data_IF_358691716419
#
_entry.id   IF_358691716419
#
_cell.length_a   1.000
_cell.length_b   1.000
_cell.length_c   1.000
_cell.angle_alpha   90.00
_cell.angle_beta   90.00
_cell.angle_gamma   90.00
#
_symmetry.space_group_name_H-M   'P 1'
#
loop_
_entity.id
_entity.type
_entity.pdbx_description
1 polymer ?
#
# COMPACT_ATOMS: atom_id res chain seq x y z
N UNK A 1 67.11 15.11 7.57
CA UNK A 1 68.23 14.56 8.02
C UNK A 1 68.08 15.01 9.63
N UNK A 2 67.84 13.91 10.10
CA UNK A 2 67.42 13.77 12.20
C UNK A 2 66.98 12.37 12.43
N UNK A 3 67.39 11.73 12.81
CA UNK A 3 67.63 10.72 14.14
C UNK A 3 65.83 10.30 14.64
N UNK A 4 66.04 9.05 14.15
CA UNK A 4 65.61 7.95 14.94
C UNK A 4 66.26 7.36 15.50
N UNK A 5 66.57 6.93 16.90
CA UNK A 5 66.80 5.73 17.67
C UNK A 5 66.08 4.49 17.49
N UNK A 6 67.39 3.19 16.91
CA UNK A 6 66.43 2.11 17.38
C UNK A 6 67.69 1.73 18.46
N UNK A 7 66.40 1.24 19.64
CA UNK A 7 66.73 0.29 20.61
C UNK A 7 66.97 -0.90 20.39
N UNK A 8 67.82 -1.97 20.80
CA UNK A 8 67.65 -3.54 20.21
C UNK A 8 66.89 -4.25 21.41
N UNK A 9 65.78 -5.01 21.01
CA UNK A 9 65.61 -5.72 21.84
C UNK A 9 65.99 -7.31 21.24
N UNK A 10 67.52 -7.99 22.33
CA UNK A 10 67.63 -9.12 22.27
C UNK A 10 66.32 -9.68 23.27
N UNK A 11 65.65 -10.58 22.63
CA UNK A 11 65.08 -11.77 23.66
C UNK A 11 65.01 -13.08 22.51
N UNK A 12 66.22 -13.63 22.58
CA UNK A 12 66.43 -15.00 22.12
C UNK A 12 65.69 -16.10 23.08
N UNK A 13 64.35 -16.00 23.36
CA UNK A 13 63.58 -17.39 23.81
C UNK A 13 63.17 -18.90 22.82
N UNK A 14 63.92 -19.38 22.71
CA UNK A 14 63.77 -20.63 22.91
C UNK A 14 62.58 -21.40 21.80
N UNK A 15 63.04 -21.83 20.52
CA UNK A 15 62.09 -22.65 19.64
C UNK A 15 62.05 -24.21 20.40
N UNK A 16 60.87 -24.63 20.85
CA UNK A 16 60.54 -26.02 21.16
C UNK A 16 60.30 -26.94 19.73
N UNK A 17 60.98 -28.14 20.10
CA UNK A 17 60.47 -28.87 18.98
C UNK A 17 58.84 -29.69 18.94
N UNK A 18 58.36 -29.63 18.09
CA UNK A 18 56.95 -30.62 18.02
C UNK A 18 57.12 -31.60 17.99
N UNK A 19 56.86 -32.81 18.73
CA UNK A 19 57.18 -34.10 19.19
C UNK A 19 55.56 -34.37 20.41
N UNK A 20 54.30 -34.65 19.43
CA UNK A 20 53.81 -35.16 20.02
C UNK A 20 52.36 -35.91 18.26
N UNK A 21 52.45 -37.08 17.80
CA UNK A 21 51.41 -37.22 17.16
C UNK A 21 49.75 -37.95 17.91
N UNK A 22 48.60 -37.35 18.72
CA UNK A 22 47.39 -37.37 18.83
C UNK A 22 47.08 -36.79 19.86
N UNK A 23 46.76 -35.50 19.60
CA UNK A 23 45.75 -34.32 20.26
C UNK A 23 45.16 -33.91 19.05
N UNK A 24 43.82 -34.36 19.37
CA UNK A 24 42.19 -33.70 18.38
C UNK A 24 42.58 -32.65 18.33
N UNK A 25 42.54 -32.05 16.95
CA UNK A 25 42.37 -30.28 16.53
C UNK A 25 41.39 -29.71 17.26
N UNK A 26 41.48 -29.19 18.91
CA UNK A 26 40.68 -28.13 19.09
C UNK A 26 41.09 -26.93 18.84
N UNK A 27 39.64 -26.64 17.87
CA UNK A 27 39.59 -24.57 17.29
C UNK A 27 39.93 -24.12 18.14
N UNK A 28 41.13 -23.28 17.90
CA UNK A 28 41.83 -22.62 18.32
C UNK A 28 41.05 -20.61 18.41
N UNK A 29 40.33 -20.73 19.87
CA UNK A 29 39.87 -19.08 20.04
C UNK A 29 41.00 -18.03 19.50
N UNK A 30 40.80 -17.81 18.62
CA UNK A 30 41.48 -16.69 18.40
C UNK A 30 40.27 -15.98 17.38
N UNK A 31 39.22 -15.35 17.98
CA UNK A 31 38.13 -15.06 16.87
C UNK A 31 37.99 -13.86 17.19
N UNK A 32 39.00 -12.91 16.64
CA UNK A 32 39.17 -10.66 16.68
C UNK A 32 38.23 -11.05 14.86
N UNK A 33 37.65 -12.02 14.92
CA UNK A 33 36.60 -11.89 13.64
C UNK A 33 35.22 -12.16 13.87
N UNK A 34 34.86 -12.45 15.04
CA UNK A 34 33.61 -12.69 15.66
C UNK A 34 32.64 -11.57 15.38
N UNK A 35 31.98 -12.01 14.35
CA UNK A 35 30.32 -11.01 13.84
C UNK A 35 30.19 -10.94 15.63
N UNK A 36 28.98 -9.89 15.57
CA UNK A 36 28.62 -9.89 17.12
C UNK A 36 27.32 -10.63 16.24
N UNK A 37 27.25 -12.19 16.66
CA UNK A 37 25.97 -12.88 17.01
C UNK A 37 24.73 -11.97 16.49
N UNK A 38 23.89 -11.81 16.20
CA UNK A 38 22.57 -11.37 16.22
C UNK A 38 22.10 -11.98 17.49
N UNK A 39 22.13 -10.69 18.18
CA UNK A 39 21.71 -11.15 19.87
C UNK A 39 20.45 -11.33 19.63
N UNK A 40 19.74 -12.91 19.68
CA UNK A 40 18.63 -13.53 19.54
C UNK A 40 17.65 -13.94 20.98
N UNK A 41 18.60 -13.49 22.19
CA UNK A 41 18.52 -13.95 23.19
C UNK A 41 17.14 -12.91 24.19
N UNK A 42 17.11 -11.84 23.41
CA UNK A 42 16.11 -10.65 24.15
C UNK A 42 14.87 -10.89 23.41
N UNK A 43 14.43 -11.93 22.11
CA UNK A 43 12.97 -11.57 21.54
C UNK A 43 12.80 -13.05 20.92
N UNK A 44 13.21 -13.90 21.97
CA UNK A 44 12.60 -15.43 22.34
C UNK A 44 11.23 -14.96 23.03
N UNK A 45 10.44 -14.23 22.71
CA UNK A 45 8.93 -14.27 23.23
C UNK A 45 8.57 -15.22 22.42
N UNK A 46 8.06 -16.36 22.48
CA UNK A 46 6.89 -17.10 23.01
C UNK A 46 6.15 -17.15 21.41
N UNK A 47 6.61 -17.61 20.26
CA UNK A 47 5.65 -17.41 19.50
C UNK A 47 4.68 -18.33 19.10
N UNK A 48 4.47 -19.21 20.43
CA UNK A 48 3.39 -20.72 20.39
C UNK A 48 1.86 -19.51 20.28
N UNK A 49 1.54 -18.44 20.09
CA UNK A 49 0.10 -17.82 20.04
C UNK A 49 0.14 -16.92 19.10
N UNK A 50 0.83 -16.38 18.26
CA UNK A 50 0.57 -15.37 16.62
C UNK A 50 0.26 -16.24 15.38
N UNK A 51 -1.04 -15.69 15.37
CA UNK A 51 -1.20 -16.39 13.83
C UNK A 51 0.02 -16.19 12.95
N UNK A 52 0.49 -17.34 11.84
CA UNK A 52 1.71 -16.88 11.17
C UNK A 52 1.51 -15.88 10.12
N UNK A 53 2.41 -15.28 9.86
CA UNK A 53 2.20 -13.94 8.65
C UNK A 53 3.03 -14.51 7.48
N UNK A 54 2.44 -13.97 6.23
CA UNK A 54 3.35 -14.26 5.28
C UNK A 54 3.27 -12.74 4.86
N UNK A 55 4.57 -12.67 4.25
CA UNK A 55 5.46 -11.17 3.83
C UNK A 55 4.27 -10.09 5.09
N UNK A 56 4.54 -10.14 6.43
CA UNK A 56 4.32 -9.59 7.18
C UNK A 56 2.46 -9.22 7.77
N UNK A 57 1.74 -10.06 6.35
CA UNK A 57 0.22 -9.92 6.47
C UNK A 57 -0.29 -11.30 7.33
N UNK A 58 -1.06 -11.00 8.26
CA UNK A 58 -1.82 -11.87 9.15
C UNK A 58 -2.24 -13.29 8.29
N UNK A 59 -1.14 -14.29 7.96
CA UNK A 59 -2.25 -15.42 7.68
C UNK A 59 -3.25 -16.14 7.84
N UNK A 60 -4.08 -16.04 7.42
CA UNK A 60 -5.68 -17.16 8.47
C UNK A 60 -5.34 -18.64 8.07
N UNK A 61 -4.72 -19.18 8.75
CA UNK A 61 -4.51 -20.76 9.01
C UNK A 61 -3.19 -21.30 9.65
N UNK A 62 -2.60 -23.06 9.76
CA UNK A 62 -1.58 -23.24 10.56
C UNK A 62 -0.36 -22.69 10.03
N UNK A 63 0.48 -23.17 10.65
CA UNK A 63 2.22 -22.90 10.13
C UNK A 63 2.37 -23.68 8.67
N UNK A 64 1.74 -24.52 8.64
CA UNK A 64 1.44 -25.79 7.60
C UNK A 64 0.75 -25.17 6.40
N UNK A 65 -0.06 -24.58 6.53
CA UNK A 65 -1.38 -23.97 5.41
C UNK A 65 -0.24 -22.98 4.64
N UNK A 66 0.54 -22.16 5.64
CA UNK A 66 1.46 -21.00 5.01
C UNK A 66 2.93 -21.33 4.50
N UNK A 67 2.96 -22.60 4.73
CA UNK A 67 4.22 -22.75 4.14
C UNK A 67 3.73 -23.42 2.92
N UNK A 68 2.50 -24.23 2.90
CA UNK A 68 2.09 -24.98 1.38
C UNK A 68 1.63 -23.85 0.64
N UNK A 69 0.90 -22.34 1.19
CA UNK A 69 0.49 -21.49 0.30
C UNK A 69 2.03 -20.86 -0.51
N UNK A 70 3.07 -20.69 0.50
CA UNK A 70 4.62 -20.42 0.05
C UNK A 70 5.18 -20.64 -0.83
N UNK A 71 4.99 -22.28 -0.90
CA UNK A 71 5.21 -23.18 -2.16
C UNK A 71 4.36 -23.16 -3.15
N UNK A 72 3.19 -23.13 -2.97
CA UNK A 72 2.47 -22.59 -4.12
C UNK A 72 2.85 -21.26 -5.04
N UNK A 73 2.96 -20.62 -4.41
CA UNK A 73 3.71 -19.05 -4.68
C UNK A 73 4.74 -19.22 -5.74
N UNK A 74 5.53 -19.75 -4.82
CA UNK A 74 7.08 -20.23 -5.80
C UNK A 74 6.75 -20.96 -6.61
N UNK A 75 6.18 -22.21 -7.49
CA UNK A 75 5.53 -22.76 -7.91
C UNK A 75 5.07 -21.96 -9.26
N UNK A 76 3.80 -20.73 -8.91
CA UNK A 76 3.36 -20.07 -9.89
C UNK A 76 4.76 -19.37 -10.43
N UNK A 77 5.16 -18.60 -9.30
CA UNK A 77 6.41 -17.72 -10.15
C UNK A 77 7.87 -18.43 -10.83
N UNK A 78 7.72 -19.93 -10.75
CA UNK A 78 8.84 -20.34 -11.42
C UNK A 78 8.15 -20.51 -12.69
N UNK A 79 6.52 -20.82 -13.11
CA UNK A 79 6.32 -21.12 -14.39
C UNK A 79 6.10 -19.52 -15.12
N UNK A 80 5.68 -18.63 -14.36
CA UNK A 80 5.75 -17.14 -15.26
C UNK A 80 7.41 -16.80 -15.76
N UNK A 81 8.40 -17.16 -14.54
CA UNK A 81 9.54 -16.52 -14.31
C UNK A 81 10.78 -17.02 -16.19
N UNK A 82 9.69 -18.74 -16.15
CA UNK A 82 9.85 -19.47 -17.25
C UNK A 82 9.34 -18.51 -18.81
N UNK A 83 8.12 -18.12 -18.35
CA UNK A 83 7.38 -17.62 -19.99
C UNK A 83 8.21 -16.42 -20.18
N UNK A 84 8.66 -15.44 -18.67
CA UNK A 84 9.62 -14.21 -19.62
C UNK A 84 10.91 -14.31 -19.79
N UNK A 85 11.36 -16.11 -19.89
CA UNK A 85 12.77 -16.29 -19.71
C UNK A 85 13.78 -15.42 -18.97
N UNK A 86 13.77 -15.65 -17.60
CA UNK A 86 14.41 -15.33 -16.96
C UNK A 86 15.30 -16.38 -16.70
N UNK A 87 16.42 -16.36 -16.06
CA UNK A 87 17.74 -17.11 -15.85
C UNK A 87 16.98 -18.27 -14.58
N UNK A 88 17.08 -19.32 -14.88
CA UNK A 88 16.84 -20.66 -14.17
C UNK A 88 17.71 -20.63 -13.07
N UNK A 89 18.80 -20.30 -12.42
CA UNK A 89 19.33 -20.33 -11.54
C UNK A 89 19.17 -18.74 -10.36
N UNK A 90 18.75 -17.54 -11.00
CA UNK A 90 18.54 -16.40 -10.42
C UNK A 90 16.84 -16.87 -9.92
N UNK A 91 16.20 -17.14 -10.78
CA UNK A 91 14.81 -17.69 -10.21
C UNK A 91 14.62 -18.86 -9.22
N UNK A 92 15.76 -19.71 -9.06
CA UNK A 92 15.88 -20.92 -7.98
C UNK A 92 16.45 -19.80 -6.96
N UNK A 93 17.32 -19.31 -7.01
CA UNK A 93 17.85 -18.24 -5.83
C UNK A 93 16.97 -17.48 -4.90
N UNK A 94 16.09 -16.70 -5.93
CA UNK A 94 14.92 -15.70 -5.31
C UNK A 94 13.48 -16.60 -4.10
N UNK A 95 13.74 -18.11 -5.51
CA UNK A 95 12.47 -19.13 -4.55
C UNK A 95 13.06 -19.59 -3.18
N UNK A 96 14.32 -19.49 -3.26
CA UNK A 96 14.97 -19.99 -1.79
C UNK A 96 14.91 -19.05 -0.76
N UNK A 97 15.04 -17.43 -1.42
CA UNK A 97 15.13 -16.69 -0.52
C UNK A 97 13.46 -16.34 0.15
N UNK A 98 12.61 -16.56 -0.55
CA UNK A 98 11.11 -16.52 -0.76
C UNK A 98 10.84 -17.50 0.29
N UNK A 99 11.08 -18.76 0.54
CA UNK A 99 10.84 -19.44 1.28
C UNK A 99 11.78 -19.53 3.02
N UNK A 100 12.70 -19.25 2.70
CA UNK A 100 13.62 -18.66 4.19
C UNK A 100 12.68 -17.30 4.95
N UNK A 101 12.13 -16.42 4.16
CA UNK A 101 12.29 -15.33 4.34
C UNK A 101 10.68 -14.96 4.79
N UNK A 102 9.51 -15.27 3.89
CA UNK A 102 8.40 -15.26 3.89
C UNK A 102 8.19 -15.43 5.30
N UNK A 103 8.32 -16.27 6.28
CA UNK A 103 7.82 -16.54 7.71
C UNK A 103 8.29 -16.10 8.35
N UNK A 104 9.25 -15.47 7.95
CA UNK A 104 10.49 -14.99 9.36
C UNK A 104 9.93 -12.96 9.33
N UNK A 105 9.63 -12.49 10.31
CA UNK A 105 9.98 -10.71 10.66
C UNK A 105 11.15 -10.50 10.31
N UNK A 106 10.74 -10.06 8.70
CA UNK A 106 12.13 -8.33 8.42
C UNK A 106 12.91 -7.82 9.42
N UNK A 107 13.92 -8.06 10.30
CA UNK A 107 13.76 -6.63 11.06
C UNK A 107 14.73 -5.86 10.17
N UNK A 108 15.09 -4.55 10.80
CA UNK A 108 15.71 -3.55 9.78
C UNK A 108 17.25 -3.98 9.34
N UNK A 109 17.29 -3.66 7.67
CA UNK A 109 18.14 -3.97 6.86
C UNK A 109 18.56 -3.54 6.02
N UNK A 110 20.06 -2.84 6.57
CA UNK A 110 20.56 -1.71 5.37
C UNK A 110 20.88 -1.78 4.04
N UNK A 111 20.69 -1.14 3.27
CA UNK A 111 20.73 -1.27 1.79
C UNK A 111 22.32 -1.83 1.46
N UNK A 112 22.48 -2.73 0.21
CA UNK A 112 24.32 -2.94 0.31
C UNK A 112 24.25 -3.42 -1.13
N UNK A 113 22.99 -3.08 -1.35
CA UNK A 113 22.69 -3.60 -3.19
C UNK A 113 22.94 -2.66 -4.16
N UNK A 114 23.18 -2.53 -5.34
CA UNK A 114 23.37 -1.33 -6.39
C UNK A 114 22.29 -0.75 -6.89
N UNK A 115 21.10 -1.70 -7.13
CA UNK A 115 20.16 -1.89 -7.82
C UNK A 115 19.36 -0.05 -7.56
N UNK A 116 18.72 0.31 -9.03
CA UNK A 116 17.96 1.41 -8.90
C UNK A 116 16.30 1.17 -9.18
N UNK A 117 15.79 1.36 -8.08
CA UNK A 117 14.02 1.20 -7.77
C UNK A 117 13.62 2.68 -7.76
N UNK A 118 13.58 4.08 -8.47
CA UNK A 118 13.60 5.11 -8.83
C UNK A 118 12.07 4.57 -9.90
N UNK A 119 10.86 5.05 -9.51
CA UNK A 119 9.81 4.76 -10.13
C UNK A 119 8.34 3.70 -9.04
N UNK A 120 9.58 3.22 -8.40
CA UNK A 120 8.53 1.56 -7.82
C UNK A 120 8.20 2.40 -6.44
N UNK A 121 6.77 2.29 -6.44
CA UNK A 121 6.55 2.68 -5.06
C UNK A 121 6.51 1.40 -4.04
N UNK A 122 7.77 1.54 -2.89
CA UNK A 122 7.30 0.86 -1.63
C UNK A 122 6.51 1.10 -0.70
N UNK A 123 5.62 0.43 0.10
CA UNK A 123 5.05 1.03 1.46
C UNK A 123 6.08 1.29 2.48
N UNK A 124 6.25 1.82 3.42
CA UNK A 124 7.26 1.88 4.59
C UNK A 124 7.36 0.81 5.14
N UNK A 125 6.28 -0.18 5.64
CA UNK A 125 6.36 -1.66 5.79
C UNK A 125 6.98 -2.78 5.44
N UNK A 126 7.10 -2.63 3.81
CA UNK A 126 7.81 -3.91 2.96
C UNK A 126 8.70 -3.41 3.10
N UNK A 127 9.65 -1.97 3.17
CA UNK A 127 11.15 -1.83 2.94
C UNK A 127 12.27 -2.59 3.16
N UNK A 128 11.90 -2.86 4.51
CA UNK A 128 12.69 -3.70 4.75
C UNK A 128 13.23 -5.11 4.65
N UNK A 129 11.89 -5.67 3.75
CA UNK A 129 11.99 -6.95 3.20
C UNK A 129 12.22 -6.98 2.00
N UNK A 130 11.85 -5.89 1.09
CA UNK A 130 12.34 -5.65 -0.48
C UNK A 130 13.99 -5.39 0.01
N UNK A 131 14.46 -4.86 0.85
CA UNK A 131 15.81 -4.14 0.81
C UNK A 131 16.57 -5.66 0.96
N UNK A 132 15.92 -6.25 2.06
CA UNK A 132 16.93 -7.82 2.31
C UNK A 132 16.81 -8.62 0.76
N UNK A 133 15.56 -8.93 0.37
CA UNK A 133 15.38 -9.63 -1.42
C UNK A 133 16.72 -8.89 -2.25
N UNK A 134 16.84 -7.82 -2.57
CA UNK A 134 17.60 -7.04 -3.03
C UNK A 134 18.83 -7.21 -2.92
N UNK A 135 19.29 -7.08 -1.73
CA UNK A 135 21.00 -7.20 -0.99
C UNK A 135 20.97 -8.87 -1.46
N UNK A 136 20.09 -9.96 -1.57
CA UNK A 136 20.00 -11.25 -1.63
C UNK A 136 20.33 -11.55 -2.89
N UNK A 137 19.86 -11.24 -3.95
CA UNK A 137 19.69 -10.93 -5.03
C UNK A 137 21.24 -10.25 -5.69
N UNK A 138 21.64 -9.23 -5.19
CA UNK A 138 22.90 -8.55 -5.48
C UNK A 138 23.82 -9.76 -5.33
N UNK A 139 24.25 -10.70 -4.40
CA UNK A 139 25.15 -11.60 -3.90
C UNK A 139 24.90 -12.56 -5.21
N UNK A 140 23.99 -12.96 -5.50
CA UNK A 140 23.55 -13.56 -6.52
C UNK A 140 24.29 -13.43 -7.91
N UNK A 141 24.52 -12.22 -7.80
CA UNK A 141 24.63 -11.36 -9.67
C UNK A 141 23.70 -11.27 -10.30
N UNK A 142 22.84 -10.95 -10.04
CA UNK A 142 21.18 -10.68 -10.60
C UNK A 142 21.75 -9.78 -11.07
N UNK A 143 21.19 -9.24 -12.75
CA UNK A 143 20.69 -7.86 -13.46
C UNK A 143 19.49 -7.18 -12.74
N UNK A 144 19.62 -6.08 -12.74
CA UNK A 144 18.77 -5.01 -12.82
C UNK A 144 17.01 -5.20 -13.14
N UNK A 145 17.56 -5.92 -14.22
CA UNK A 145 15.96 -6.20 -15.11
C UNK A 145 15.23 -7.61 -14.36
N UNK A 146 16.35 -8.23 -14.14
CA UNK A 146 15.66 -9.21 -13.36
C UNK A 146 14.94 -9.38 -12.04
N UNK A 147 15.82 -8.24 -11.16
CA UNK A 147 15.07 -7.88 -10.28
C UNK A 147 13.58 -6.95 -10.47
N UNK A 148 13.51 -5.80 -11.08
CA UNK A 148 12.35 -4.95 -11.57
C UNK A 148 11.57 -5.92 -12.00
N UNK A 149 11.33 -7.14 -13.05
CA UNK A 149 10.74 -8.51 -13.32
C UNK A 149 10.55 -8.53 -12.07
N UNK A 150 10.76 -9.21 -11.19
CA UNK A 150 10.40 -10.21 -9.61
C UNK A 150 9.95 -9.19 -9.05
N UNK A 151 10.17 -7.68 -9.04
CA UNK A 151 9.28 -6.91 -8.40
C UNK A 151 7.37 -6.51 -8.47
N UNK A 152 7.99 -5.89 -10.23
CA UNK A 152 6.60 -5.59 -10.54
C UNK A 152 5.81 -7.38 -10.69
N UNK A 153 6.59 -8.52 -11.06
CA UNK A 153 5.62 -9.86 -10.98
C UNK A 153 4.71 -9.59 -9.32
N UNK A 154 5.46 -9.59 -8.19
CA UNK A 154 5.36 -9.53 -6.91
C UNK A 154 4.25 -8.42 -6.82
N UNK A 155 4.36 -7.69 -6.99
CA UNK A 155 3.11 -6.33 -7.13
C UNK A 155 1.74 -6.59 -7.68
N UNK A 156 1.89 -7.34 -9.08
CA UNK A 156 1.02 -8.09 -9.65
C UNK A 156 0.23 -9.00 -9.38
N UNK A 157 0.80 -10.08 -8.61
CA UNK A 157 0.66 -11.37 -7.65
C UNK A 157 -0.37 -10.73 -6.57
N UNK A 158 0.01 -9.49 -5.94
CA UNK A 158 -0.71 -8.86 -4.85
C UNK A 158 -1.82 -8.09 -5.30
N UNK A 159 -1.82 -8.03 -6.55
CA UNK A 159 -3.25 -6.93 -7.25
C UNK A 159 -4.17 -8.11 -7.47
N UNK A 160 -3.71 -9.51 -7.90
CA UNK A 160 -4.63 -10.64 -7.97
C UNK A 160 -4.96 -11.20 -6.65
N UNK A 161 -4.21 -11.29 -5.96
CA UNK A 161 -4.94 -12.40 -4.52
C UNK A 161 -5.11 -11.36 -3.83
N UNK A 162 -5.13 -10.13 -4.08
CA UNK A 162 -6.61 -8.82 -3.26
C UNK A 162 -7.77 -9.53 -3.99
N UNK A 163 -8.52 -10.44 -3.14
CA UNK A 163 -9.99 -10.31 -4.28
C UNK A 163 -10.42 -9.23 -4.54
N UNK A 164 -10.97 -9.13 -5.50
CA UNK A 164 -11.49 -8.02 -6.29
C UNK A 164 -12.47 -7.85 -4.83
N UNK A 165 -12.29 -6.56 -4.47
CA UNK A 165 -13.07 -5.94 -3.14
C UNK A 165 -14.51 -5.46 -3.23
N UNK A 166 -15.34 -6.49 -3.60
CA UNK A 166 -16.83 -6.36 -2.95
C UNK A 166 -16.50 -5.40 -1.97
N UNK A 167 -17.07 -3.72 -1.89
CA UNK A 167 -17.50 -3.87 -0.61
C UNK A 167 -18.00 -4.42 0.53
N UNK A 168 -17.33 -3.82 1.72
CA UNK A 168 -17.02 -5.02 3.34
C UNK A 168 -18.75 -5.44 2.56
N UNK A 169 -18.18 -6.70 2.56
CA UNK A 169 -20.19 -7.33 3.03
C UNK A 169 -20.88 -7.19 4.38
N UNK A 170 -21.88 -6.66 4.33
CA UNK A 170 -22.27 -6.12 5.93
C UNK A 170 -22.46 -7.16 6.49
N UNK A 171 -22.21 -8.48 6.47
CA UNK A 171 -22.31 -9.24 7.47
C UNK A 171 -20.98 -9.77 8.37
N UNK A 172 -19.61 -8.74 8.82
CA UNK A 172 -18.69 -9.26 9.35
C UNK A 172 -18.22 -7.70 10.28
N UNK A 173 -19.32 -6.95 10.34
CA UNK A 173 -19.15 -6.20 11.84
C UNK A 173 -19.26 -6.51 12.93
N UNK A 174 -18.80 -6.54 14.08
CA UNK A 174 -18.99 -6.73 15.52
C UNK A 174 -19.75 -5.50 15.92
N UNK A 175 -20.36 -5.91 16.70
CA UNK A 175 -21.59 -4.78 17.50
C UNK A 175 -20.25 -3.58 18.28
N UNK A 176 -18.68 -4.00 18.86
CA UNK A 176 -17.96 -3.28 19.01
C UNK A 176 -17.25 -2.16 18.31
N UNK A 177 -17.07 -3.14 16.76
CA UNK A 177 -16.75 -1.92 15.99
C UNK A 177 -17.77 -1.25 15.10
N UNK A 178 -19.08 -1.32 15.24
CA UNK A 178 -20.13 -0.79 14.78
C UNK A 178 -20.43 0.52 16.16
N UNK A 179 -19.92 0.17 17.08
CA UNK A 179 -19.80 1.07 18.15
C UNK A 179 -18.63 2.19 18.15
N UNK A 180 -17.58 1.72 18.02
CA UNK A 180 -16.19 2.63 17.47
C UNK A 180 -16.45 3.54 16.56
N UNK A 181 -17.08 2.88 15.03
CA UNK A 181 -16.98 3.93 13.99
C UNK A 181 -18.48 4.97 13.96
N UNK A 182 -19.81 4.72 14.82
CA UNK A 182 -20.90 5.33 15.25
C UNK A 182 -20.10 7.05 16.18
N UNK A 183 -19.39 6.32 16.93
CA UNK A 183 -18.30 7.07 18.12
C UNK A 183 -17.47 8.47 17.40
N UNK A 184 -16.72 7.68 15.74
CA UNK A 184 -15.94 8.71 14.84
C UNK A 184 -16.83 9.27 13.93
N UNK A 185 -18.15 8.48 13.38
CA UNK A 185 -18.66 9.07 12.67
C UNK A 185 -18.73 10.95 12.50
N UNK A 186 -18.96 11.68 13.57
CA UNK A 186 -19.32 13.24 13.84
C UNK A 186 -17.82 13.58 13.31
N UNK A 187 -16.78 13.25 13.31
CA UNK A 187 -15.36 13.59 13.08
C UNK A 187 -15.06 13.16 11.87
N UNK A 188 -15.25 12.21 11.21
CA UNK A 188 -15.42 11.61 9.68
C UNK A 188 -16.12 12.63 9.03
N UNK A 189 -17.46 13.22 9.47
CA UNK A 189 -18.18 13.90 8.59
C UNK A 189 -17.79 15.23 8.81
N UNK A 190 -17.14 15.84 10.06
CA UNK A 190 -16.84 17.36 9.83
C UNK A 190 -15.06 17.52 9.07
N UNK A 191 -14.41 16.10 8.71
CA UNK A 191 -13.50 16.18 8.25
C UNK A 191 -13.62 16.30 6.57
N UNK A 192 -14.97 15.52 5.90
CA UNK A 192 -15.39 15.71 4.86
C UNK A 192 -16.15 17.06 4.66
N UNK A 193 -16.78 17.64 5.11
CA UNK A 193 -17.33 18.94 5.02
C UNK A 193 -16.17 20.06 4.87
N UNK A 194 -15.07 19.53 5.56
CA UNK A 194 -13.93 20.59 5.53
C UNK A 194 -13.24 20.47 4.25
N UNK A 195 -13.54 18.75 3.66
CA UNK A 195 -12.61 18.87 2.04
C UNK A 195 -13.52 19.37 1.13
N UNK A 196 -14.86 19.29 1.50
CA UNK A 196 -15.80 20.23 0.22
C UNK A 196 -15.78 21.21 0.54
N UNK A 197 -15.85 22.07 1.75
CA UNK A 197 -16.00 23.78 1.62
C UNK A 197 -13.89 24.04 1.10
N UNK A 198 -12.98 23.05 0.81
CA UNK A 198 -11.77 23.72 0.07
C UNK A 198 -12.39 23.60 -1.14
N UNK A 199 -12.81 22.51 -1.49
CA UNK A 199 -13.04 22.36 -2.99
C UNK A 199 -14.69 23.25 -3.69
N UNK A 200 -15.50 23.52 -2.97
CA UNK A 200 -16.49 23.89 -3.38
C UNK A 200 -16.15 25.48 -3.50
N UNK A 201 -15.60 26.16 -1.66
CA UNK A 201 -15.39 27.51 -1.32
C UNK A 201 -16.69 28.08 -0.81
N UNK A 202 -17.17 28.90 -1.35
CA UNK A 202 -18.60 30.03 -1.14
C UNK A 202 -19.67 28.97 -1.19
N UNK A 203 -19.74 28.08 -2.20
CA UNK A 203 -20.58 27.42 -3.12
C UNK A 203 -21.30 26.49 -2.03
N UNK A 204 -19.98 26.32 -0.73
CA UNK A 204 -20.57 24.75 -0.38
C UNK A 204 -21.59 24.76 0.51
N UNK A 205 -22.18 25.56 0.54
CA UNK A 205 -23.75 25.36 1.30
C UNK A 205 -24.61 24.78 0.59
N UNK A 206 -24.72 25.04 -0.74
CA UNK A 206 -25.64 25.07 -1.52
C UNK A 206 -25.46 24.02 -2.01
N UNK A 207 -24.19 23.76 -2.89
CA UNK A 207 -23.97 22.27 -3.28
C UNK A 207 -23.71 20.99 -2.55
N UNK A 208 -24.02 21.07 -1.12
CA UNK A 208 -24.13 20.13 0.11
C UNK A 208 -25.80 20.13 0.54
N UNK A 209 -26.53 21.02 0.38
CA UNK A 209 -28.03 20.84 0.27
C UNK A 209 -28.84 20.39 -1.06
N UNK A 210 -28.36 20.52 -1.87
CA UNK A 210 -28.34 20.01 -3.41
C UNK A 210 -28.24 17.96 -3.05
N UNK A 211 -27.00 18.06 -3.05
CA UNK A 211 -26.35 16.39 -2.46
C UNK A 211 -27.65 15.92 -1.86
N UNK A 212 -28.36 16.69 -0.48
CA UNK A 212 -28.73 15.72 0.56
C UNK A 212 -30.26 16.28 0.06
N UNK A 213 -30.78 16.93 -0.88
CA UNK A 213 -31.93 16.56 -1.45
C UNK A 213 -32.16 15.45 -2.52
N UNK A 214 -30.83 15.47 -2.64
CA UNK A 214 -30.89 14.26 -4.15
C UNK A 214 -30.63 12.59 -3.33
N UNK A 215 -30.41 12.76 -2.21
CA UNK A 215 -30.13 11.58 -1.35
C UNK A 215 -31.44 11.78 -0.71
N UNK A 216 -32.55 12.40 -0.18
CA UNK A 216 -33.84 12.02 0.02
C UNK A 216 -34.55 11.60 -0.66
N UNK A 217 -34.23 11.82 -2.15
CA UNK A 217 -35.76 11.89 -3.40
C UNK A 217 -34.96 10.17 -3.77
N UNK A 218 -33.79 9.55 -3.44
CA UNK A 218 -33.54 8.12 -3.49
C UNK A 218 -34.48 7.12 -2.75
N UNK A 219 -34.34 5.56 -3.54
CA UNK A 219 -35.69 4.94 -3.06
C UNK A 219 -34.62 4.53 -1.50
N UNK A 220 -35.86 3.80 -0.29
CA UNK A 220 -35.03 4.05 1.16
C UNK A 220 -34.27 2.83 0.60
N UNK A 221 -34.48 1.43 0.03
CA UNK A 221 -33.10 0.67 0.02
C UNK A 221 -31.55 1.25 -0.17
N UNK A 222 -31.82 1.89 -1.32
CA UNK A 222 -30.45 2.74 -1.51
C UNK A 222 -29.87 3.33 -0.79
N UNK A 223 -30.70 4.25 -0.28
CA UNK A 223 -30.22 5.19 0.95
C UNK A 223 -29.79 4.65 2.11
N UNK A 224 -30.57 3.73 2.37
CA UNK A 224 -30.03 2.40 3.45
C UNK A 224 -28.58 1.77 3.44
N UNK A 225 -28.77 1.76 2.03
CA UNK A 225 -27.29 1.47 1.53
C UNK A 225 -26.14 2.26 1.90
N UNK A 226 -26.36 3.26 1.29
CA UNK A 226 -25.56 4.60 1.27
C UNK A 226 -25.28 5.19 2.65
N UNK A 227 -26.38 4.95 3.68
CA UNK A 227 -25.94 5.50 4.87
C UNK A 227 -25.27 3.94 5.77
N UNK A 228 -25.68 3.25 5.53
CA UNK A 228 -25.25 1.85 6.45
C UNK A 228 -23.52 1.01 6.13
N UNK A 229 -23.45 1.61 4.65
CA UNK A 229 -22.24 1.30 4.02
C UNK A 229 -21.55 1.94 4.01
N UNK A 230 -20.23 0.86 5.27
CA UNK A 230 -18.70 1.69 5.61
C UNK A 230 -17.96 0.76 4.49
N UNK A 231 -17.45 2.57 4.22
CA UNK A 231 -16.09 2.44 3.27
C UNK A 231 -14.58 1.57 3.54
N UNK A 232 -13.77 1.76 2.60
CA UNK A 232 -12.21 1.59 3.73
C UNK A 232 -11.51 2.20 4.21
N UNK A 233 -11.39 1.68 5.34
CA UNK A 233 -10.77 2.76 6.91
C UNK A 233 -12.38 2.90 7.86
N UNK A 234 -12.98 1.86 7.57
CA UNK A 234 -14.16 1.97 8.54
C UNK A 234 -14.73 3.41 8.41
N UNK A 235 -14.77 4.18 7.84
CA UNK A 235 -16.01 5.51 7.66
C UNK A 235 -17.06 4.65 6.75
N UNK A 236 -18.23 5.30 7.32
CA UNK A 236 -19.55 5.34 6.92
C UNK A 236 -19.13 6.15 5.46
N UNK A 237 -20.42 5.32 4.39
CA UNK A 237 -20.10 5.82 2.69
C UNK A 237 -20.54 6.63 2.54
N UNK A 238 -21.78 7.73 3.76
CA UNK A 238 -22.31 8.78 3.60
C UNK A 238 -21.85 9.80 4.03
N UNK A 239 -20.64 9.63 4.86
CA UNK A 239 -19.53 10.49 5.34
C UNK A 239 -17.78 10.77 4.52
N UNK A 240 -18.00 10.33 3.38
CA UNK A 240 -16.82 10.16 2.20
C UNK A 240 -17.11 11.26 1.28
N UNK A 241 -15.90 12.25 1.11
CA UNK A 241 -16.28 13.05 0.10
C UNK A 241 -16.67 13.18 -1.37
N UNK A 242 -15.93 11.64 -1.60
CA UNK A 242 -16.38 11.15 -2.79
C UNK A 242 -17.67 10.80 -3.08
N UNK A 243 -18.27 9.96 -2.16
CA UNK A 243 -19.98 9.78 -2.25
C UNK A 243 -20.78 11.36 -2.42
N UNK A 244 -20.49 11.87 -1.30
CA UNK A 244 -21.25 13.40 -1.16
C UNK A 244 -20.76 14.25 -2.58
N UNK A 245 -19.52 14.05 -3.59
CA UNK A 245 -19.40 14.55 -4.76
C UNK A 245 -20.27 14.28 -5.90
N UNK A 246 -19.98 12.63 -5.82
CA UNK A 246 -20.96 11.76 -6.62
C UNK A 246 -22.80 11.56 -6.34
N UNK A 247 -23.18 12.28 -5.52
CA UNK A 247 -24.56 12.53 -4.96
C UNK A 247 -24.89 13.68 -5.70
N UNK A 248 -23.88 15.09 -5.84
CA UNK A 248 -23.74 16.64 -5.66
C UNK A 248 -23.69 15.98 -7.71
N UNK A 249 -23.34 15.29 -8.77
CA UNK A 249 -23.12 15.57 -9.59
C UNK A 249 -24.30 14.65 -10.01
N UNK A 250 -25.20 13.62 -9.40
CA UNK A 250 -26.48 12.73 -9.80
C UNK A 250 -27.29 14.36 -9.42
N UNK A 251 -27.00 14.87 -8.97
CA UNK A 251 -28.29 16.04 -8.69
C UNK A 251 -28.18 16.48 -9.61
N UNK A 252 -27.58 17.12 -10.31
CA UNK A 252 -27.65 18.35 -11.29
C UNK A 252 -27.45 17.33 -12.78
N UNK A 253 -27.63 16.05 -12.90
CA UNK A 253 -27.63 15.51 -13.99
C UNK A 253 -26.26 15.60 -14.67
N UNK A 254 -24.90 15.30 -14.07
CA UNK A 254 -23.37 15.20 -14.03
C UNK A 254 -22.86 14.40 -15.21
N UNK A 255 -23.84 13.08 -15.62
CA UNK A 255 -23.68 12.03 -16.50
C UNK A 255 -24.21 12.79 -17.66
N UNK A 256 -25.56 13.10 -17.71
CA UNK A 256 -26.15 13.95 -18.90
C UNK A 256 -25.49 14.95 -19.44
N UNK A 257 -24.37 15.26 -18.82
CA UNK A 257 -23.88 16.90 -18.95
C UNK A 257 -23.15 16.68 -20.34
N UNK A 258 -23.46 17.88 -21.22
CA UNK A 258 -22.23 17.54 -22.53
C UNK A 258 -20.91 18.01 -22.01
N UNK A 259 -20.54 17.05 -23.06
CA UNK A 259 -18.14 16.95 -22.84
C UNK A 259 -17.70 17.50 -24.27
N UNK A 260 -18.74 18.41 -25.03
CA UNK A 260 -17.93 18.72 -26.38
C UNK A 260 -18.44 20.32 -26.35
N UNK A 261 -17.44 21.39 -26.25
CA UNK A 261 -17.25 22.55 -26.52
C UNK A 261 -19.05 23.02 -27.00
N UNK A 262 -19.89 22.90 -28.60
CA UNK A 262 -20.59 23.15 -28.99
C UNK A 262 -21.68 22.69 -28.14
N UNK A 263 -21.52 21.57 -27.85
CA UNK A 263 -23.07 21.18 -26.85
C UNK A 263 -22.89 21.97 -25.41
N UNK A 264 -22.06 22.48 -24.86
CA UNK A 264 -21.85 22.97 -23.64
C UNK A 264 -22.48 24.58 -23.49
N UNK A 265 -22.25 25.25 -24.62
CA UNK A 265 -22.51 26.26 -25.73
C UNK A 265 -23.90 26.46 -25.75
N UNK A 266 -24.29 25.45 -26.55
CA UNK A 266 -25.55 25.19 -26.93
C UNK A 266 -26.91 24.93 -25.20
N UNK A 267 -26.05 24.36 -24.66
CA UNK A 267 -26.62 23.64 -23.23
C UNK A 267 -26.66 25.30 -22.56
N UNK A 268 -25.57 26.13 -22.23
CA UNK A 268 -25.62 27.69 -21.92
C UNK A 268 -26.69 28.41 -22.29
N UNK A 269 -26.44 28.56 -23.41
CA UNK A 269 -27.71 29.34 -24.61
C UNK A 269 -28.87 29.13 -24.12
N UNK A 270 -29.22 27.51 -23.95
CA UNK A 270 -31.23 27.45 -23.59
C UNK A 270 -31.34 27.56 -21.91
N UNK A 271 -30.20 27.71 -21.29
CA UNK A 271 -30.86 27.76 -19.92
C UNK A 271 -30.51 29.19 -19.41
N UNK A 272 -29.76 30.34 -19.99
CA UNK A 272 -29.67 31.65 -20.63
C UNK A 272 -31.02 32.08 -21.08
N UNK A 273 -31.80 31.92 -21.97
CA UNK A 273 -32.99 32.34 -22.25
C UNK A 273 -33.96 31.92 -21.74
N UNK A 274 -34.03 30.65 -21.15
CA UNK A 274 -35.21 30.35 -19.69
C UNK A 274 -34.62 31.47 -18.87
N UNK A 275 -33.22 31.93 -18.47
CA UNK A 275 -33.50 33.20 -17.01
C UNK A 275 -34.06 34.62 -17.83
N UNK A 276 -33.96 34.52 -19.16
CA UNK A 276 -34.63 36.10 -19.85
C UNK A 276 -35.72 35.97 -19.94
N UNK A 277 -36.38 34.49 -20.03
CA UNK A 277 -38.01 34.40 -20.97
C UNK A 277 -39.01 34.32 -19.51
N UNK A 278 -37.87 33.60 -18.45
CA UNK A 278 -39.10 33.06 -17.48
C UNK A 278 -37.84 32.72 -15.97
N UNK A 279 -37.58 34.17 -15.84
CA UNK A 279 -36.97 33.98 -14.88
C UNK A 279 -37.41 33.18 -13.68
N UNK A 280 -38.35 33.80 -13.24
CA UNK A 280 -39.27 32.79 -11.86
C UNK A 280 -39.26 31.18 -11.97
N UNK A 281 -38.48 30.39 -13.01
CA UNK A 281 -38.98 28.99 -13.03
C UNK A 281 -37.50 28.81 -13.33
N UNK A 282 -36.24 29.76 -13.48
CA UNK A 282 -35.06 29.54 -12.98
C UNK A 282 -34.82 29.78 -11.88
N UNK A 283 -35.31 30.60 -11.26
CA UNK A 283 -34.55 30.82 -9.87
C UNK A 283 -35.37 29.41 -8.97
N UNK A 284 -36.63 29.21 -9.00
CA UNK A 284 -37.25 28.18 -8.11
C UNK A 284 -36.48 26.85 -8.47
N UNK A 285 -35.78 26.68 -9.53
CA UNK A 285 -34.58 25.29 -9.48
C UNK A 285 -33.15 25.54 -9.37
N UNK A 286 -33.20 24.99 -8.11
CA UNK A 286 -31.90 24.96 -7.66
C UNK A 286 -31.24 24.17 -8.27
N UNK A 287 -31.14 23.05 -8.84
CA UNK A 287 -30.42 22.17 -10.06
C UNK A 287 -29.79 22.76 -11.22
N UNK A 288 -31.25 23.13 -11.58
CA UNK A 288 -30.79 23.98 -13.07
C UNK A 288 -29.65 25.70 -12.91
N UNK A 289 -29.66 26.03 -11.79
CA UNK A 289 -28.91 27.30 -11.68
C UNK A 289 -27.40 26.42 -11.22
N UNK A 290 -27.59 25.15 -10.58
CA UNK A 290 -25.91 24.61 -9.94
C UNK A 290 -25.54 23.62 -11.52
N UNK A 291 -26.32 23.82 -12.06
CA UNK A 291 -25.82 22.89 -13.20
C UNK A 291 -25.50 23.88 -14.53
N UNK A 292 -25.83 24.96 -14.13
CA UNK A 292 -25.51 26.26 -15.35
C UNK A 292 -23.97 26.82 -14.73
N UNK A 293 -23.61 26.69 -13.24
CA UNK A 293 -22.42 27.13 -13.14
C UNK A 293 -20.99 25.99 -13.29
N UNK A 294 -22.15 24.68 -13.12
CA UNK A 294 -20.90 24.00 -13.83
C UNK A 294 -20.47 24.10 -15.25
N UNK A 295 -21.65 23.96 -16.01
CA UNK A 295 -21.18 24.30 -17.47
C UNK A 295 -20.44 25.55 -17.53
N UNK A 296 -20.61 26.33 -17.08
CA UNK A 296 -19.56 27.67 -17.12
C UNK A 296 -17.71 27.31 -16.55
N UNK A 297 -17.99 26.53 -15.29
CA UNK A 297 -16.68 26.25 -15.13
C UNK A 297 -15.86 25.28 -16.50
N UNK A 298 -16.54 24.23 -16.96
CA UNK A 298 -16.22 22.88 -18.14
C UNK A 298 -15.59 23.97 -19.13
N UNK A 299 -15.97 25.29 -19.30
CA UNK A 299 -16.07 25.91 -20.62
C UNK A 299 -14.97 26.81 -19.83
N UNK A 300 -14.59 26.92 -19.08
CA UNK A 300 -13.19 28.01 -18.27
C UNK A 300 -13.49 29.37 -18.06
N UNK A 301 -14.76 29.63 -17.79
CA UNK A 301 -15.20 30.44 -17.27
C UNK A 301 -15.14 30.54 -15.43
#
# INVERSE_FOLDING_TARGET
MSDYDLVPNDDFGDIQPYSQPNTPLAPIENESWAIPAPDFIDDHQSFSNTSPQIFGSAFPGSMQQAEQAVSQIANVFRADAAKMRLDSALVDAAITWFKTNALLPVGHVEKRHRYDLTGYSIPRSDRDAVTSFLNFMDRHGAPQRFVTTTLWWLSELFKQSQPQQQSASQDSITDAEWDYIEKRAPADQANCEAILRNHWGNQFPINLRLAKNYLATLPVEERDKLTQTVCKGGILSGNTPEVVLALYKAAIGGDRMPKNGPAIAAEIASIENLMKTNRKAYLADENLQARLRELYTLRGY
#
